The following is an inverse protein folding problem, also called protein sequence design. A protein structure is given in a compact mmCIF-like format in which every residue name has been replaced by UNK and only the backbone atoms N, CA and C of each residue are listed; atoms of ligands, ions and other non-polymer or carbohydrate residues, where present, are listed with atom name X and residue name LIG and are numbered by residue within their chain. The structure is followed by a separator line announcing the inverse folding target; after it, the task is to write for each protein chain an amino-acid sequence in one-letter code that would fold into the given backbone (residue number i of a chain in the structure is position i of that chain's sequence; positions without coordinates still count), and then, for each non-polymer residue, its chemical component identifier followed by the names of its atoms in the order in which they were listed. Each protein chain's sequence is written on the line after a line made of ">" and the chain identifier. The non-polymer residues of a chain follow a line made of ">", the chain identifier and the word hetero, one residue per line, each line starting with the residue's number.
data_IF_445422628471
#
_entry.id   IF_445422628471
#
_cell.length_a   1.000
_cell.length_b   1.000
_cell.length_c   1.000
_cell.angle_alpha   90.00
_cell.angle_beta   90.00
_cell.angle_gamma   90.00
#
_symmetry.space_group_name_H-M   'P 1'
#
loop_
_entity.id
_entity.type
_entity.pdbx_description
1 polymer ?
#
# COMPACT_ATOMS: atom_id res chain seq x y z
N UNK A 1 11.22 4.59 24.16
CA UNK A 1 10.20 5.29 23.15
C UNK A 1 9.26 4.36 22.39
N UNK A 2 9.46 3.97 21.48
CA UNK A 2 9.33 2.59 20.83
C UNK A 2 8.83 1.81 21.49
N UNK A 3 10.09 1.20 22.49
CA UNK A 3 9.40 -0.47 23.59
C UNK A 3 8.13 0.73 24.61
N UNK A 4 8.16 1.80 24.60
CA UNK A 4 7.07 2.19 25.83
C UNK A 4 5.88 2.31 25.14
N UNK A 5 5.43 2.79 24.04
CA UNK A 5 4.56 2.73 22.95
C UNK A 5 3.87 1.54 22.74
N UNK A 6 5.06 0.16 22.64
CA UNK A 6 4.69 -1.07 22.20
C UNK A 6 4.12 -1.66 23.39
N UNK A 7 4.03 -1.08 24.37
CA UNK A 7 3.83 -1.53 25.78
C UNK A 7 2.26 -0.88 26.49
N UNK A 8 1.63 0.10 25.33
CA UNK A 8 0.87 0.50 25.53
C UNK A 8 0.99 1.49 26.89
N UNK A 9 2.06 2.13 27.16
CA UNK A 9 1.96 2.78 28.60
C UNK A 9 1.76 4.98 27.51
N UNK A 10 0.91 5.39 28.20
CA UNK A 10 0.72 6.84 28.38
C UNK A 10 2.31 7.50 28.51
N UNK A 11 2.27 7.99 27.70
CA UNK A 11 3.52 9.08 27.38
C UNK A 11 3.43 10.40 27.87
N UNK A 12 4.79 10.71 28.79
CA UNK A 12 4.80 11.80 29.67
C UNK A 12 4.58 13.02 28.21
N UNK A 13 4.22 14.57 28.97
CA UNK A 13 4.71 15.52 27.83
C UNK A 13 6.07 15.66 27.09
N UNK A 14 6.48 15.12 27.89
CA UNK A 14 7.94 15.67 27.74
C UNK A 14 8.61 14.48 26.42
N UNK A 15 8.21 13.19 26.75
CA UNK A 15 8.25 12.42 25.70
C UNK A 15 7.82 12.30 24.39
N UNK A 16 6.18 13.62 24.42
CA UNK A 16 5.57 13.91 23.40
C UNK A 16 6.76 14.59 22.98
N UNK A 17 6.78 15.49 23.32
CA UNK A 17 7.70 16.54 22.47
C UNK A 17 8.65 16.12 22.15
N UNK A 18 9.95 14.82 22.96
CA UNK A 18 10.68 14.50 22.10
C UNK A 18 10.33 13.81 20.54
N UNK A 19 9.42 12.83 20.37
CA UNK A 19 8.59 12.46 19.55
C UNK A 19 8.34 13.42 18.45
N UNK A 20 7.37 14.57 18.42
CA UNK A 20 6.86 15.53 18.17
C UNK A 20 8.18 16.34 17.45
N UNK A 21 9.54 16.20 18.25
CA UNK A 21 10.30 17.09 17.77
C UNK A 21 11.33 16.60 16.19
N UNK A 22 10.73 15.20 15.91
CA UNK A 22 11.57 14.83 14.77
C UNK A 22 10.21 14.76 14.00
N UNK A 23 8.99 14.99 14.27
CA UNK A 23 8.22 15.87 12.50
C UNK A 23 8.80 16.38 11.74
N UNK A 24 8.88 16.16 10.54
CA UNK A 24 9.21 16.94 9.51
C UNK A 24 7.70 16.98 8.23
N UNK A 25 7.84 18.32 7.63
CA UNK A 25 7.08 18.51 6.24
C UNK A 25 7.27 17.21 5.46
N UNK A 26 5.83 17.44 4.75
CA UNK A 26 5.41 16.39 3.31
C UNK A 26 6.76 16.64 2.54
N UNK A 27 7.79 17.68 2.17
CA UNK A 27 8.54 18.70 1.64
C UNK A 27 9.50 18.65 1.75
N UNK A 28 10.11 18.71 2.97
CA UNK A 28 11.52 17.68 3.80
C UNK A 28 11.33 16.29 3.70
N UNK A 29 10.85 16.00 3.61
CA UNK A 29 10.29 14.33 3.97
C UNK A 29 11.25 13.65 2.11
N UNK A 30 10.31 14.92 1.28
CA UNK A 30 10.70 14.21 -0.31
C UNK A 30 11.55 15.07 -0.25
N UNK A 31 12.31 15.97 0.08
CA UNK A 31 14.10 16.14 -0.54
C UNK A 31 15.21 15.42 0.25
N UNK A 32 14.47 14.90 1.63
CA UNK A 32 16.55 13.93 2.49
C UNK A 32 15.71 12.38 1.94
N UNK A 33 14.33 12.03 1.40
CA UNK A 33 14.09 10.63 1.13
C UNK A 33 12.96 10.31 -0.06
N UNK A 34 13.08 11.22 -1.10
CA UNK A 34 12.37 10.63 -2.44
C UNK A 34 11.66 9.34 -2.64
N UNK A 35 12.43 8.56 -2.41
CA UNK A 35 11.98 6.81 -2.47
C UNK A 35 11.83 6.23 -1.67
N UNK A 36 11.87 7.11 -0.45
CA UNK A 36 11.60 6.34 0.95
C UNK A 36 10.27 5.38 1.05
N UNK A 37 10.19 4.25 1.60
CA UNK A 37 8.57 3.69 2.47
C UNK A 37 7.91 4.54 2.82
N UNK A 38 6.85 4.80 2.56
CA UNK A 38 5.80 5.82 2.99
C UNK A 38 4.52 4.97 3.69
N UNK A 39 4.59 4.93 4.88
CA UNK A 39 3.61 4.72 5.94
C UNK A 39 2.48 5.36 6.05
N UNK A 40 0.91 4.72 5.87
CA UNK A 40 0.20 5.61 6.14
C UNK A 40 -1.17 5.11 6.85
N UNK A 41 -1.51 5.68 7.14
CA UNK A 41 -2.62 5.51 8.39
C UNK A 41 -4.22 4.24 7.98
N UNK A 42 -4.43 4.79 6.64
CA UNK A 42 -5.56 4.77 6.13
C UNK A 42 -5.56 4.28 4.44
N UNK A 43 -6.07 3.73 3.99
CA UNK A 43 -6.54 2.67 2.48
C UNK A 43 -6.43 3.64 1.82
N UNK A 44 -7.28 4.85 1.85
CA UNK A 44 -8.31 6.08 1.56
C UNK A 44 -7.17 7.01 1.06
N UNK A 45 -6.39 7.57 2.15
CA UNK A 45 -4.92 7.92 1.99
C UNK A 45 -3.67 7.39 1.17
N UNK A 46 -3.64 6.03 0.91
CA UNK A 46 -2.65 5.08 0.33
C UNK A 46 -3.14 5.64 -1.03
N UNK A 47 -4.50 5.28 -1.35
CA UNK A 47 -5.06 5.22 -2.57
C UNK A 47 -5.03 6.31 -3.41
N UNK A 48 -5.13 8.01 -2.71
CA UNK A 48 -4.60 9.09 -3.22
C UNK A 48 -3.45 9.31 -3.54
N UNK A 49 -2.52 8.97 -2.99
CA UNK A 49 -1.06 9.21 -2.94
C UNK A 49 -0.44 8.15 -4.59
N UNK A 50 -1.03 7.05 -4.36
CA UNK A 50 -0.80 6.11 -5.40
C UNK A 50 -1.37 6.77 -6.65
N UNK A 51 -2.53 7.10 -6.91
CA UNK A 51 -3.23 7.63 -8.00
C UNK A 51 -2.27 8.95 -8.10
N UNK A 52 -1.91 9.82 -7.07
CA UNK A 52 -1.09 10.74 -7.51
C UNK A 52 0.32 10.87 -8.39
N UNK A 53 0.59 9.74 -8.11
CA UNK A 53 2.12 9.22 -8.60
C UNK A 53 1.68 8.60 -9.95
N UNK A 54 0.79 7.49 -9.83
CA UNK A 54 0.06 6.88 -11.31
C UNK A 54 0.10 7.70 -12.35
N UNK A 55 -1.20 8.59 -12.07
CA UNK A 55 -1.50 9.11 -12.67
C UNK A 55 -0.55 10.26 -13.86
N UNK A 56 0.54 10.95 -13.00
CA UNK A 56 1.67 12.26 -13.50
C UNK A 56 2.33 11.25 -14.62
N UNK A 57 2.64 9.60 -14.44
CA UNK A 57 3.87 8.95 -15.12
C UNK A 57 2.99 8.44 -16.81
N UNK A 58 3.62 8.83 -17.48
CA UNK A 58 3.20 7.67 -18.80
C UNK A 58 3.52 6.48 -18.92
N UNK A 59 4.93 6.26 -18.55
CA UNK A 59 6.14 5.02 -18.17
C UNK A 59 5.33 4.11 -18.00
N UNK A 60 4.45 3.47 -17.26
CA UNK A 60 3.54 2.50 -16.55
C UNK A 60 4.01 0.82 -17.04
N UNK A 61 4.50 -0.12 -16.01
CA UNK A 61 4.48 -1.38 -16.48
C UNK A 61 3.16 -2.07 -15.59
N UNK A 62 2.69 -2.88 -16.41
CA UNK A 62 1.23 -3.85 -15.42
C UNK A 62 2.29 -5.00 -15.25
N UNK A 63 1.82 -5.72 -14.06
CA UNK A 63 2.71 -6.86 -13.69
C UNK A 63 1.28 -7.35 -13.50
N UNK A 64 1.21 -8.55 -13.92
CA UNK A 64 -0.15 -9.17 -13.86
C UNK A 64 0.26 -10.36 -12.80
N UNK A 65 -0.28 -10.79 -12.11
CA UNK A 65 -0.42 -12.35 -11.46
C UNK A 65 -0.62 -13.43 -11.67
N UNK A 66 0.20 -14.55 -11.81
CA UNK A 66 0.15 -15.73 -12.58
C UNK A 66 -0.43 -16.98 -11.54
N UNK A 67 -1.31 -16.84 -11.41
CA UNK A 67 -2.67 -17.26 -10.39
C UNK A 67 -2.88 -18.98 -11.26
N UNK A 68 -3.00 -20.25 -9.59
CA UNK A 68 -3.41 -21.45 -9.86
C UNK A 68 -4.68 -21.49 -8.77
N UNK A 69 -5.91 -21.86 -10.13
CA UNK A 69 -7.41 -22.32 -9.70
C UNK A 69 -7.35 -23.41 -9.30
N UNK A 70 -7.14 -24.13 -8.11
CA UNK A 70 -7.93 -25.79 -7.57
C UNK A 70 -9.47 -25.44 -7.17
N UNK A 71 -9.63 -26.76 -7.71
CA UNK A 71 -11.28 -27.08 -7.78
C UNK A 71 -12.38 -26.92 -8.96
N UNK A 72 -11.57 -26.53 -9.88
CA UNK A 72 -12.58 -26.29 -11.02
C UNK A 72 -12.50 -27.53 -11.88
N UNK A 73 -13.69 -27.76 -11.90
CA UNK A 73 -13.68 -29.27 -12.92
C UNK A 73 -13.85 -28.78 -15.01
N UNK A 74 -13.75 -28.01 -14.77
CA UNK A 74 -13.97 -27.32 -16.68
C UNK A 74 -13.19 -25.97 -16.28
N UNK A 75 -13.28 -25.39 -18.32
CA UNK A 75 -12.54 -24.56 -18.08
C UNK A 75 -13.80 -22.68 -17.94
N UNK A 76 -15.32 -23.53 -17.77
CA UNK A 76 -16.28 -22.42 -17.76
C UNK A 76 -16.08 -21.79 -16.15
N UNK A 77 -15.97 -23.21 -15.36
CA UNK A 77 -15.39 -22.68 -13.81
C UNK A 77 -14.32 -22.18 -13.43
N UNK A 78 -13.50 -22.45 -14.10
CA UNK A 78 -12.02 -21.54 -13.69
C UNK A 78 -11.99 -19.95 -14.50
N UNK A 79 -12.58 -19.83 -15.70
CA UNK A 79 -13.05 -18.90 -16.27
C UNK A 79 -13.86 -17.90 -15.31
N UNK A 80 -14.74 -18.17 -14.85
CA UNK A 80 -15.17 -17.67 -14.11
C UNK A 80 -15.33 -17.06 -12.49
N UNK A 81 -14.34 -17.82 -11.90
CA UNK A 81 -13.27 -17.80 -10.62
C UNK A 81 -12.11 -16.76 -10.72
N UNK A 82 -11.47 -16.78 -12.20
CA UNK A 82 -10.91 -15.51 -13.11
C UNK A 82 -11.16 -14.20 -12.86
N UNK A 83 -12.30 -14.44 -13.55
CA UNK A 83 -12.76 -13.09 -14.09
C UNK A 83 -13.61 -12.54 -12.27
N UNK A 84 -13.91 -13.22 -11.48
CA UNK A 84 -14.79 -13.37 -10.28
C UNK A 84 -13.17 -12.80 -9.22
N UNK A 85 -12.36 -12.92 -9.23
CA UNK A 85 -10.73 -12.70 -8.53
C UNK A 85 -10.35 -11.08 -9.43
N UNK A 86 -10.14 -11.01 -10.37
CA UNK A 86 -10.01 -9.85 -11.10
C UNK A 86 -10.67 -8.56 -10.84
N UNK A 87 -11.85 -8.94 -10.24
CA UNK A 87 -12.91 -7.56 -9.77
C UNK A 87 -13.19 -7.39 -8.13
N UNK A 88 -12.11 -8.36 -8.09
CA UNK A 88 -12.23 -8.36 -6.21
C UNK A 88 -11.18 -6.90 -5.87
N UNK A 89 -11.89 -6.24 -5.07
CA UNK A 89 -10.93 -5.11 -4.76
C UNK A 89 -9.93 -5.38 -3.73
N UNK A 90 -8.75 -5.04 -3.54
CA UNK A 90 -7.11 -5.49 -2.78
C UNK A 90 -7.43 -5.56 -1.35
N UNK A 91 -8.81 -5.01 -0.72
CA UNK A 91 -8.89 -5.30 0.69
C UNK A 91 -9.87 -6.58 1.03
N UNK A 92 -10.19 -6.95 -0.42
CA UNK A 92 -11.09 -8.59 -0.13
C UNK A 92 -9.88 -9.40 -0.24
N UNK A 93 -8.75 -9.01 -1.16
CA UNK A 93 -7.33 -10.15 -1.26
C UNK A 93 -6.62 -9.81 -0.57
N UNK A 94 -6.37 -9.46 0.72
CA UNK A 94 -5.80 -9.77 1.78
C UNK A 94 -4.23 -8.42 1.38
N UNK A 95 -4.57 -6.93 0.35
CA UNK A 95 -4.14 -6.38 -0.32
C UNK A 95 -3.05 -6.95 -1.24
N UNK A 96 -3.46 -8.00 -2.01
CA UNK A 96 -2.34 -8.91 -3.11
C UNK A 96 -3.72 -8.31 -4.11
N UNK A 97 -3.62 -7.29 -4.77
CA UNK A 97 -4.17 -7.38 -6.22
C UNK A 97 -3.94 -8.47 -7.44
N UNK A 98 -4.85 -9.13 -8.28
CA UNK A 98 -4.22 -9.68 -9.04
C UNK A 98 -3.41 -8.71 -10.56
N UNK A 99 -3.67 -7.42 -10.14
CA UNK A 99 -2.66 -6.83 -11.59
C UNK A 99 -2.09 -5.71 -10.33
N UNK A 100 -0.74 -5.16 -10.28
CA UNK A 100 0.12 -4.19 -10.03
C UNK A 100 0.63 -3.37 -10.94
N UNK A 101 0.19 -2.05 -10.83
CA UNK A 101 0.52 -0.94 -11.82
C UNK A 101 2.08 -0.37 -10.92
N UNK A 102 2.92 -0.35 -11.48
CA UNK A 102 4.23 -0.17 -11.32
C UNK A 102 5.00 1.33 -12.45
N UNK A 103 5.60 2.17 -11.86
CA UNK A 103 6.60 3.04 -12.15
C UNK A 103 7.93 2.65 -12.62
N UNK A 104 8.04 2.32 -13.37
CA UNK A 104 9.62 1.96 -13.45
C UNK A 104 10.59 3.16 -13.98
N UNK A 105 11.73 3.55 -12.94
CA UNK A 105 12.29 4.91 -13.23
C UNK A 105 13.20 4.21 -13.84
#
# INVERSE_FOLDING_TARGET
>A
MLFLIGNGNILTKEEIQVMESRFITKEEAQSVCSEGIKLIFTNAVVNEYNHSILNNEENKTMSLASDVFVGCHNAEQENFVTQKLHKMRADNTGGLPYELILVLN
#
